data_IF_557784093902
#
_entry.id   IF_557784093902
#
_cell.length_a   1.000
_cell.length_b   1.000
_cell.length_c   1.000
_cell.angle_alpha   90.00
_cell.angle_beta   90.00
_cell.angle_gamma   90.00
#
_symmetry.space_group_name_H-M   'P 1'
#
loop_
_entity.id
_entity.type
_entity.pdbx_description
1 polymer ?
#
# COMPACT_ATOMS: atom_id res chain seq x y z
N UNK A 1 -24.22 51.65 20.09
CA UNK A 1 -24.66 50.16 19.37
C UNK A 1 -22.97 49.68 19.25
N UNK A 2 -23.21 48.31 19.39
CA UNK A 2 -22.15 47.51 18.99
C UNK A 2 -22.08 46.68 18.18
N UNK A 3 -21.71 46.35 17.34
CA UNK A 3 -21.58 45.86 16.02
C UNK A 3 -20.39 44.67 16.25
N UNK A 4 -20.78 43.41 15.64
CA UNK A 4 -20.36 42.31 15.49
C UNK A 4 -20.17 41.86 14.31
N UNK A 5 -18.77 41.83 13.72
CA UNK A 5 -18.36 41.63 12.33
C UNK A 5 -18.01 39.87 12.51
N UNK A 6 -18.91 39.26 11.51
CA UNK A 6 -18.23 37.75 11.60
C UNK A 6 -17.36 37.71 10.41
N UNK A 7 -16.64 37.60 10.59
CA UNK A 7 -15.68 37.06 9.18
C UNK A 7 -15.52 35.51 8.70
N UNK A 8 -16.20 35.37 7.75
CA UNK A 8 -15.91 33.79 7.18
C UNK A 8 -14.54 33.82 6.59
N UNK A 9 -13.96 32.89 6.60
CA UNK A 9 -12.96 32.75 5.77
C UNK A 9 -12.90 31.67 5.32
N UNK A 10 -12.86 32.37 3.54
CA UNK A 10 -13.57 31.78 2.36
C UNK A 10 -12.06 30.48 1.91
N UNK A 11 -12.52 29.41 2.06
CA UNK A 11 -11.53 28.49 1.29
C UNK A 11 -11.83 27.54 0.49
N UNK A 12 -11.09 26.72 -0.41
CA UNK A 12 -11.23 26.24 -1.91
C UNK A 12 -11.79 24.57 -0.98
N UNK A 13 -12.33 23.51 -1.85
CA UNK A 13 -12.21 22.49 -1.90
C UNK A 13 -12.39 21.61 -3.03
N UNK A 14 -11.43 20.50 -2.80
CA UNK A 14 -11.61 19.72 -4.41
C UNK A 14 -12.27 18.70 -3.52
N UNK A 15 -13.46 18.87 -4.76
CA UNK A 15 -14.55 17.43 -4.59
C UNK A 15 -13.62 16.06 -4.48
N UNK A 16 -14.60 15.35 -3.78
CA UNK A 16 -13.93 14.20 -3.77
C UNK A 16 -12.66 13.95 -2.31
N UNK A 17 -12.37 12.10 -2.28
CA UNK A 17 -11.40 12.26 -1.17
C UNK A 17 -10.01 13.10 -1.49
N UNK A 18 -9.39 13.18 0.30
CA UNK A 18 -8.20 13.46 0.04
C UNK A 18 -6.87 12.59 -0.75
N UNK A 19 -7.49 11.50 -0.49
CA UNK A 19 -6.58 10.29 -1.25
C UNK A 19 -7.10 10.29 -2.00
N UNK A 20 -6.90 10.09 -3.49
CA UNK A 20 -7.72 9.45 -5.01
C UNK A 20 -6.37 8.29 -5.32
N UNK A 21 -7.06 7.23 -5.57
CA UNK A 21 -6.57 6.34 -6.19
C UNK A 21 -7.18 6.11 -7.88
N UNK A 22 -6.42 6.13 -8.86
CA UNK A 22 -6.73 5.62 -10.20
C UNK A 22 -5.56 4.91 -10.73
N UNK A 23 -6.06 4.06 -11.99
CA UNK A 23 -5.42 3.22 -12.73
C UNK A 23 -4.87 3.77 -13.27
N UNK A 24 -3.09 3.47 -13.81
CA UNK A 24 -2.64 3.92 -15.15
C UNK A 24 -2.91 3.60 -15.85
N UNK A 25 -3.25 4.56 -17.32
CA UNK A 25 -3.70 4.64 -18.30
C UNK A 25 -5.51 5.55 -18.34
N UNK A 26 -6.08 5.66 -17.36
CA UNK A 26 -7.62 5.87 -16.85
C UNK A 26 -6.95 7.72 -16.82
N UNK A 27 -8.37 8.33 -16.80
CA UNK A 27 -8.12 9.90 -16.80
C UNK A 27 -8.55 10.30 -15.10
N UNK A 28 -7.26 11.69 -14.49
CA UNK A 28 -7.62 12.11 -13.26
C UNK A 28 -8.50 13.54 -14.31
N UNK A 29 -9.27 13.86 -13.02
CA UNK A 29 -10.31 14.65 -12.87
C UNK A 29 -10.67 15.24 -11.61
N UNK A 30 -9.30 16.54 -11.27
CA UNK A 30 -9.66 17.14 -10.05
C UNK A 30 -10.60 18.30 -10.11
N UNK A 31 -11.60 18.68 -9.57
CA UNK A 31 -12.43 19.75 -9.41
C UNK A 31 -12.23 20.31 -8.28
N UNK A 32 -11.88 22.00 -8.41
CA UNK A 32 -11.82 23.04 -7.16
C UNK A 32 -12.97 24.08 -7.27
N UNK A 33 -13.79 24.04 -5.99
CA UNK A 33 -14.37 25.02 -5.85
C UNK A 33 -14.29 25.96 -5.13
N UNK A 34 -14.50 27.16 -4.90
CA UNK A 34 -14.72 27.98 -3.54
C UNK A 34 -16.39 28.61 -3.69
N UNK A 35 -16.99 28.27 -2.14
CA UNK A 35 -18.24 28.35 -2.10
C UNK A 35 -18.14 29.89 -1.69
N UNK A 36 -19.11 30.85 -2.15
CA UNK A 36 -19.28 31.97 -1.98
C UNK A 36 -17.79 32.85 -1.73
N UNK A 37 -17.82 34.13 -2.79
CA UNK A 37 -17.72 34.95 -2.42
C UNK A 37 -17.94 36.06 -3.27
N UNK A 38 -17.34 37.54 -3.07
CA UNK A 38 -18.01 38.25 -4.27
C UNK A 38 -17.72 37.42 -5.64
N UNK A 39 -18.90 37.87 -6.63
CA UNK A 39 -18.88 37.50 -7.91
C UNK A 39 -17.69 37.84 -8.76
N UNK A 40 -16.70 38.68 -8.53
CA UNK A 40 -15.46 39.53 -9.04
C UNK A 40 -14.08 39.31 -7.89
N UNK A 41 -13.05 38.53 -9.50
CA UNK A 41 -11.31 38.79 -9.04
C UNK A 41 -10.82 37.43 -8.36
N UNK A 42 -10.95 36.10 -9.16
CA UNK A 42 -10.06 35.38 -8.69
C UNK A 42 -9.89 34.45 -9.66
N UNK A 43 -8.69 33.69 -10.11
CA UNK A 43 -8.13 32.78 -10.43
C UNK A 43 -7.44 32.02 -9.69
N UNK A 44 -7.91 30.96 -10.14
CA UNK A 44 -7.17 29.18 -9.21
C UNK A 44 -6.15 28.99 -10.16
N UNK A 45 -4.85 28.60 -9.59
CA UNK A 45 -4.10 28.08 -9.84
C UNK A 45 -3.67 26.58 -9.43
N UNK A 46 -3.13 25.89 -10.08
CA UNK A 46 -3.02 24.12 -10.07
C UNK A 46 -1.27 24.15 -9.60
N UNK A 47 -0.86 22.95 -8.27
CA UNK A 47 0.13 22.96 -8.25
C UNK A 47 0.16 21.45 -8.27
N UNK A 48 1.79 20.75 -8.65
CA UNK A 48 2.03 19.27 -7.95
C UNK A 48 3.25 19.29 -7.32
N UNK A 49 3.10 19.25 -5.81
CA UNK A 49 3.85 19.44 -5.25
C UNK A 49 4.40 21.17 -5.28
N UNK A 50 5.31 21.54 -5.12
CA UNK A 50 5.94 22.86 -5.93
C UNK A 50 6.11 23.48 -6.75
N UNK A 51 5.73 22.64 -7.90
CA UNK A 51 5.47 23.01 -9.35
C UNK A 51 4.20 23.72 -9.94
N UNK A 52 4.08 24.74 -10.11
CA UNK A 52 2.97 25.23 -11.17
C UNK A 52 2.82 24.10 -12.38
N UNK A 53 1.40 24.10 -12.51
CA UNK A 53 1.11 23.43 -13.94
C UNK A 53 0.74 24.41 -14.80
N UNK A 54 1.55 24.18 -15.76
CA UNK A 54 1.29 25.04 -16.87
C UNK A 54 0.14 25.18 -17.63
N UNK A 55 -1.16 26.59 -17.21
CA UNK A 55 -2.04 26.66 -17.93
C UNK A 55 -2.14 27.52 -19.42
N UNK A 56 -1.34 27.91 -19.99
CA UNK A 56 -0.90 28.77 -20.61
C UNK A 56 -1.02 28.05 -22.15
N UNK A 57 -1.54 26.34 -21.77
CA UNK A 57 -1.91 25.53 -23.13
C UNK A 57 -2.96 25.88 -23.71
N UNK A 58 -3.92 26.14 -22.75
CA UNK A 58 -5.77 26.65 -23.15
C UNK A 58 -6.32 27.34 -23.50
N UNK A 59 -5.39 28.51 -23.93
CA UNK A 59 -5.41 29.94 -24.29
C UNK A 59 -5.45 30.29 -25.89
N UNK A 60 -4.41 29.42 -26.70
CA UNK A 60 -4.47 29.57 -27.95
C UNK A 60 -4.24 28.04 -28.93
N UNK A 61 -4.59 27.35 -28.33
CA UNK A 61 -4.64 26.09 -29.64
C UNK A 61 -6.11 25.44 -29.65
N UNK A 62 -6.32 24.91 -31.25
CA UNK A 62 -6.98 24.10 -32.25
C UNK A 62 -6.56 22.65 -31.89
N UNK A 63 -5.54 22.69 -30.96
CA UNK A 63 -4.62 21.05 -31.17
C UNK A 63 -4.79 20.61 -29.18
N UNK A 64 -5.44 19.84 -29.12
CA UNK A 64 -6.02 19.26 -27.86
C UNK A 64 -4.69 18.01 -27.50
N UNK A 65 -3.83 18.27 -28.49
CA UNK A 65 -2.70 17.29 -28.12
C UNK A 65 -2.07 17.14 -26.73
N UNK A 66 -2.21 18.09 -25.77
CA UNK A 66 -1.51 18.44 -24.35
C UNK A 66 -2.21 17.64 -23.43
N UNK A 67 -1.67 16.19 -22.87
CA UNK A 67 -2.49 15.93 -22.06
C UNK A 67 -2.79 16.08 -20.21
N UNK A 68 -2.25 17.19 -20.57
CA UNK A 68 -3.33 18.42 -19.23
C UNK A 68 -3.80 19.10 -19.75
N UNK A 69 -4.84 19.54 -19.23
CA UNK A 69 -5.80 20.49 -19.24
C UNK A 69 -5.90 21.36 -18.26
N UNK A 70 -6.56 22.49 -18.31
CA UNK A 70 -7.12 23.22 -17.04
C UNK A 70 -8.11 24.20 -17.47
N UNK A 71 -9.46 24.08 -17.38
CA UNK A 71 -10.64 24.29 -17.51
C UNK A 71 -11.15 24.93 -16.17
N UNK A 72 -11.83 26.36 -16.30
CA UNK A 72 -12.38 27.66 -15.03
C UNK A 72 -13.59 27.97 -15.88
N UNK A 73 -14.69 28.05 -14.82
CA UNK A 73 -16.04 27.94 -15.02
C UNK A 73 -16.43 29.20 -13.53
N UNK A 74 -17.30 29.91 -14.43
CA UNK A 74 -17.98 30.75 -13.56
C UNK A 74 -19.30 31.25 -13.16
N UNK A 75 -19.96 29.90 -13.57
CA UNK A 75 -21.73 29.84 -13.31
C UNK A 75 -22.04 29.83 -12.18
N UNK A 76 -21.79 29.14 -11.42
CA UNK A 76 -21.77 28.81 -9.66
C UNK A 76 -20.75 29.25 -8.94
N UNK A 77 -20.18 30.28 -8.56
CA UNK A 77 -18.90 30.56 -7.95
C UNK A 77 -17.64 30.25 -9.21
N UNK A 78 -16.80 30.22 -8.19
CA UNK A 78 -15.32 30.03 -9.19
C UNK A 78 -14.95 28.12 -9.04
N UNK A 79 -15.24 27.72 -10.12
CA UNK A 79 -15.02 26.56 -10.43
C UNK A 79 -13.74 26.24 -11.09
N UNK A 80 -12.61 25.16 -11.00
CA UNK A 80 -11.76 24.98 -11.75
C UNK A 80 -11.40 23.54 -11.79
N UNK A 81 -11.09 22.84 -13.07
CA UNK A 81 -11.24 21.13 -13.56
C UNK A 81 -9.71 21.19 -13.99
N UNK A 82 -9.02 20.18 -13.63
CA UNK A 82 -7.76 19.95 -13.46
C UNK A 82 -7.86 18.51 -14.15
N UNK A 83 -7.68 18.34 -15.51
CA UNK A 83 -7.84 16.96 -16.60
C UNK A 83 -6.72 16.20 -16.99
N UNK A 84 -6.54 14.97 -16.37
CA UNK A 84 -4.84 14.34 -16.83
C UNK A 84 -5.23 13.22 -17.68
N UNK A 85 -5.10 13.51 -19.04
CA UNK A 85 -5.56 12.06 -19.68
C UNK A 85 -4.81 11.38 -19.60
N UNK A 86 -5.04 9.86 -19.89
CA UNK A 86 -3.75 8.50 -19.72
C UNK A 86 -3.19 8.91 -18.68
N UNK A 87 -3.11 8.88 -17.16
CA UNK A 87 -2.55 8.86 -16.02
C UNK A 87 -1.29 8.12 -15.81
N UNK A 88 -0.13 8.47 -15.40
CA UNK A 88 1.21 7.59 -16.07
C UNK A 88 1.46 7.62 -14.38
N UNK A 89 2.75 6.53 -13.84
CA UNK A 89 2.77 6.46 -12.26
C UNK A 89 3.37 7.42 -12.24
N UNK A 90 4.73 8.13 -12.65
CA UNK A 90 5.02 9.81 -12.71
C UNK A 90 3.73 10.86 -12.45
N UNK A 91 2.90 10.43 -12.86
CA UNK A 91 1.85 11.99 -12.33
C UNK A 91 1.11 11.24 -10.45
N UNK A 92 1.51 10.73 -9.94
CA UNK A 92 1.56 10.86 -8.10
C UNK A 92 2.39 11.94 -8.01
N UNK A 93 1.30 12.43 -6.86
CA UNK A 93 1.42 13.54 -6.00
C UNK A 93 0.80 14.06 -5.29
N UNK A 94 1.16 15.21 -4.85
CA UNK A 94 -0.23 15.90 -4.04
C UNK A 94 -0.22 16.98 -4.91
N UNK A 95 -1.29 17.23 -5.35
CA UNK A 95 -2.23 18.47 -6.51
C UNK A 95 -3.10 19.46 -5.06
N UNK A 96 -2.78 20.71 -5.25
CA UNK A 96 -2.98 21.85 -4.37
C UNK A 96 -3.79 23.11 -5.83
N UNK A 97 -4.95 23.19 -5.44
CA UNK A 97 -5.58 23.86 -6.05
C UNK A 97 -5.29 25.89 -4.90
N UNK A 98 -4.80 26.57 -5.83
CA UNK A 98 -4.09 27.63 -4.95
C UNK A 98 -5.24 28.76 -5.52
N UNK A 99 -6.31 29.21 -5.25
CA UNK A 99 -7.07 30.49 -5.15
C UNK A 99 -6.28 31.68 -5.03
N UNK A 100 -6.81 32.93 -5.41
CA UNK A 100 -5.90 34.47 -5.45
C UNK A 100 -6.16 35.00 -3.64
N UNK A 101 -7.75 34.56 -3.85
CA UNK A 101 -8.32 34.95 -2.36
C UNK A 101 -8.97 34.83 -1.83
N UNK A 102 -8.64 32.83 -1.11
CA UNK A 102 -8.92 31.87 -0.37
C UNK A 102 -8.19 31.10 0.13
N UNK A 103 -8.42 30.36 0.99
CA UNK A 103 -7.64 29.09 1.55
C UNK A 103 -7.31 27.98 0.58
N UNK A 104 -6.35 27.52 0.02
CA UNK A 104 -5.84 26.67 -0.63
C UNK A 104 -6.54 25.06 -0.37
N UNK A 105 -6.49 23.98 -0.94
CA UNK A 105 -7.16 22.37 -1.01
C UNK A 105 -6.47 21.74 -1.76
N UNK A 106 -6.35 20.59 -0.91
CA UNK A 106 -5.10 19.55 -1.49
C UNK A 106 -5.49 18.19 -1.40
N UNK A 107 -5.02 17.68 -2.59
CA UNK A 107 -5.69 16.05 -2.87
C UNK A 107 -4.34 15.35 -3.04
N UNK A 108 -3.81 13.92 -2.59
CA UNK A 108 -2.91 13.44 -2.66
C UNK A 108 -3.39 12.51 -3.64
N UNK A 109 -2.76 12.27 -5.26
CA UNK A 109 -3.44 11.29 -6.28
C UNK A 109 -2.37 10.30 -6.32
N UNK A 110 -2.74 8.50 -5.74
CA UNK A 110 -1.69 7.67 -6.14
C UNK A 110 -2.02 6.75 -7.62
N UNK A 111 -1.09 7.13 -8.80
CA UNK A 111 -1.27 5.91 -9.92
C UNK A 111 -0.90 4.62 -9.75
N UNK A 112 -2.19 3.40 -9.77
CA UNK A 112 -1.71 2.10 -9.66
C UNK A 112 -1.45 1.73 -10.56
N UNK A 113 -0.23 1.00 -10.99
CA UNK A 113 -0.82 -0.19 -12.15
C UNK A 113 -1.01 -1.25 -12.11
N UNK A 114 -2.02 -1.33 -12.97
CA UNK A 114 -3.07 -2.14 -12.70
C UNK A 114 -2.79 -4.02 -13.55
N UNK A 115 -1.60 -4.48 -12.80
CA UNK A 115 -1.16 -5.67 -13.31
C UNK A 115 -0.62 -6.68 -11.57
N UNK A 116 -1.57 -6.09 -11.04
CA UNK A 116 -1.13 -7.12 -9.87
C UNK A 116 -3.13 -7.84 -9.96
N UNK A 117 -2.83 -9.04 -10.59
CA UNK A 117 -3.90 -9.94 -10.03
C UNK A 117 -3.41 -10.82 -8.68
N UNK A 118 -4.87 -9.68 -7.85
CA UNK A 118 -4.86 -10.48 -6.58
C UNK A 118 -4.57 -11.82 -6.22
N UNK A 119 -3.53 -12.10 -5.23
CA UNK A 119 -3.49 -13.40 -5.48
C UNK A 119 -3.86 -14.44 -5.32
N UNK A 120 -4.21 -15.13 -6.68
CA UNK A 120 -5.15 -16.25 -6.66
C UNK A 120 -4.22 -17.37 -6.35
N UNK A 121 -4.85 -17.69 -5.10
CA UNK A 121 -4.30 -19.17 -4.72
C UNK A 121 -5.22 -20.27 -5.07
N UNK A 122 -4.48 -20.44 -6.30
CA UNK A 122 -5.27 -21.72 -6.65
C UNK A 122 -4.86 -22.51 -6.15
N UNK A 123 -5.34 -23.51 -5.00
CA UNK A 123 -4.97 -24.91 -4.04
C UNK A 123 -4.94 -25.57 -5.82
N UNK A 124 -3.73 -25.83 -6.21
CA UNK A 124 -3.39 -26.77 -6.99
C UNK A 124 -3.14 -27.99 -6.09
N UNK A 125 -4.09 -28.51 -5.53
CA UNK A 125 -3.49 -30.41 -4.45
C UNK A 125 -3.15 -31.01 -5.99
N UNK A 126 -1.98 -30.98 -6.41
CA UNK A 126 -1.24 -31.79 -6.90
C UNK A 126 -1.59 -33.20 -5.83
N UNK A 127 -1.82 -34.11 -6.59
CA UNK A 127 -1.80 -35.34 -5.67
C UNK A 127 -0.70 -35.94 -5.77
N UNK A 128 0.55 -35.74 -4.89
CA UNK A 128 1.52 -36.54 -4.51
C UNK A 128 1.24 -38.04 -4.07
N UNK A 129 0.39 -39.07 -4.88
CA UNK A 129 0.19 -40.48 -4.40
C UNK A 129 1.06 -41.34 -4.19
N UNK A 130 2.59 -40.61 -4.65
CA UNK A 130 3.77 -41.54 -4.34
C UNK A 130 4.59 -41.76 -3.53
N UNK A 131 4.43 -40.21 -2.40
CA UNK A 131 5.48 -39.77 -1.57
C UNK A 131 4.76 -39.90 -0.11
N UNK A 132 3.15 -40.98 0.06
CA UNK A 132 3.04 -41.29 1.51
C UNK A 132 3.84 -42.41 1.90
N UNK A 133 4.08 -43.45 1.42
CA UNK A 133 5.00 -44.84 1.30
C UNK A 133 6.12 -44.57 1.54
N UNK A 134 6.73 -43.57 1.16
CA UNK A 134 8.47 -42.95 1.04
C UNK A 134 8.73 -41.88 2.32
N UNK A 135 7.52 -41.49 2.67
CA UNK A 135 7.49 -40.88 4.53
C UNK A 135 6.81 -41.67 4.94
N UNK A 136 6.48 -42.57 5.19
CA UNK A 136 5.94 -43.79 6.56
C UNK A 136 7.05 -44.33 6.42
N UNK A 137 7.93 -44.82 5.18
CA UNK A 137 9.41 -45.63 5.31
C UNK A 137 10.84 -44.82 6.30
N UNK A 138 10.39 -43.67 5.99
CA UNK A 138 11.51 -42.62 6.59
C UNK A 138 11.23 -42.52 8.24
N UNK A 139 10.17 -42.32 8.81
CA UNK A 139 10.02 -42.20 9.87
C UNK A 139 9.72 -43.79 10.49
N UNK A 140 9.18 -44.86 10.21
CA UNK A 140 9.42 -46.00 10.76
C UNK A 140 10.97 -46.65 10.94
N UNK A 141 12.09 -45.87 9.60
CA UNK A 141 13.77 -46.07 9.91
C UNK A 141 13.92 -45.32 11.43
N UNK A 142 13.59 -43.93 11.31
CA UNK A 142 14.45 -43.42 12.08
C UNK A 142 13.56 -43.72 14.04
N UNK A 143 12.60 -44.60 13.80
CA UNK A 143 12.04 -45.04 15.07
C UNK A 143 12.57 -46.05 15.08
N UNK A 144 13.15 -46.68 14.58
CA UNK A 144 13.72 -48.06 14.57
C UNK A 144 14.96 -47.80 15.16
N UNK A 145 15.63 -46.99 14.28
CA UNK A 145 16.72 -47.21 14.85
C UNK A 145 17.53 -46.23 16.41
N UNK A 146 16.05 -45.19 16.61
CA UNK A 146 16.30 -44.52 17.56
C UNK A 146 15.81 -45.58 19.12
N UNK A 147 15.04 -46.78 18.75
CA UNK A 147 14.73 -47.85 19.35
C UNK A 147 15.68 -48.63 19.61
N UNK A 148 16.86 -48.85 18.53
CA UNK A 148 17.85 -49.72 19.13
C UNK A 148 19.32 -48.90 19.92
N UNK A 149 19.35 -47.47 19.42
CA UNK A 149 20.12 -47.13 20.27
C UNK A 149 19.79 -46.75 21.89
N UNK A 150 18.64 -46.42 21.91
CA UNK A 150 17.49 -46.88 23.44
C UNK A 150 18.64 -47.98 23.81
N UNK A 151 18.37 -48.91 23.50
CA UNK A 151 18.46 -50.71 23.81
C UNK A 151 19.52 -50.61 24.37
N UNK A 152 20.68 -50.19 23.22
CA UNK A 152 22.43 -50.52 22.96
C UNK A 152 22.82 -49.55 24.50
N UNK A 153 22.12 -48.19 24.33
CA UNK A 153 22.14 -47.38 25.85
C UNK A 153 21.42 -47.88 27.03
N UNK A 154 20.81 -49.12 27.27
CA UNK A 154 20.20 -49.61 28.61
C UNK A 154 21.23 -50.66 28.92
N UNK A 155 21.94 -51.34 27.80
CA UNK A 155 22.40 -52.80 28.01
C UNK A 155 23.56 -51.94 28.78
N UNK A 156 24.62 -51.39 27.81
CA UNK A 156 25.39 -50.79 28.15
C UNK A 156 25.70 -49.92 29.91
N UNK A 157 24.66 -49.08 30.25
CA UNK A 157 23.85 -49.23 31.91
C UNK A 157 24.27 -49.99 32.88
N UNK A 158 23.83 -51.53 32.29
CA UNK A 158 23.77 -52.49 32.72
C UNK A 158 24.60 -53.28 33.27
N UNK A 159 25.45 -53.21 32.37
CA UNK A 159 26.84 -53.68 32.30
C UNK A 159 27.64 -53.14 32.81
N UNK A 160 27.30 -51.62 33.14
CA UNK A 160 28.07 -50.84 34.17
C UNK A 160 27.65 -51.15 35.49
N UNK A 161 26.64 -51.33 35.75
CA UNK A 161 25.97 -51.70 37.31
C UNK A 161 26.52 -52.80 37.99
N UNK A 162 26.81 -54.14 37.23
CA UNK A 162 27.38 -54.95 37.30
C UNK A 162 28.73 -54.75 37.39
N UNK A 163 29.72 -54.37 36.61
CA UNK A 163 31.15 -54.12 37.27
C UNK A 163 31.55 -53.39 38.29
N UNK A 164 30.60 -52.66 38.47
CA UNK A 164 30.66 -51.60 39.61
C UNK A 164 30.30 -52.42 41.23
N UNK A 165 29.25 -53.15 40.93
CA UNK A 165 28.54 -54.14 42.05
C UNK A 165 29.66 -55.52 42.30
N UNK A 166 30.46 -55.80 41.45
CA UNK A 166 31.78 -56.55 41.55
C UNK A 166 32.76 -55.86 41.99
N UNK A 167 33.35 -54.81 41.60
CA UNK A 167 34.17 -54.13 42.30
C UNK A 167 33.84 -53.66 44.04
N UNK A 168 32.63 -53.22 44.04
CA UNK A 168 32.26 -53.08 45.77
C UNK A 168 32.33 -54.22 46.34
N UNK A 169 32.10 -55.57 45.98
CA UNK A 169 32.42 -57.19 46.93
C UNK A 169 33.82 -56.56 47.37
N UNK A 170 34.72 -56.15 46.14
CA UNK A 170 36.11 -56.74 46.64
C UNK A 170 36.78 -56.03 48.04
N UNK A 171 36.13 -54.98 48.42
CA UNK A 171 36.48 -54.09 49.41
C UNK A 171 35.89 -54.40 51.23
N UNK A 172 35.31 -55.35 51.25
CA UNK A 172 34.80 -55.70 52.39
C UNK A 172 34.91 -57.07 52.81
N UNK A 173 36.79 -57.30 52.94
CA UNK A 173 37.27 -58.73 52.97
C UNK A 173 38.90 -58.41 53.82
N UNK A 174 38.91 -57.10 55.26
CA UNK A 174 40.17 -57.11 55.40
C UNK A 174 39.75 -55.99 57.27
#
# INVERSE_FOLDING_TARGET
>A
LSYTFNVIELKANIIGPTDLYVKSGSDINLTCRIMQGPHELGNIFWYKGTEIIDMSANLNEIDSATRISVDNDWTDGLTSRLKIRRAMPSDTGNYTCVPTIAKSSSVYVHVIIGEHPAAMQHNSSSMYSGNFYCSICCMLFTIFTCCLQHFLATTTAAATLLTVATRGASQCSR
#
